data_IF_658375472463
#
_entry.id   IF_658375472463
#
_cell.length_a   1.000
_cell.length_b   1.000
_cell.length_c   1.000
_cell.angle_alpha   90.00
_cell.angle_beta   90.00
_cell.angle_gamma   90.00
#
_symmetry.space_group_name_H-M   'P 1'
#
loop_
_entity.id
_entity.type
_entity.pdbx_description
1 polymer ?
#
# COMPACT_ATOMS: atom_id res chain seq x y z
N UNK A 1 20.06 25.30 10.10
CA UNK A 1 20.24 23.73 10.31
C UNK A 1 19.39 23.47 10.21
N UNK A 2 19.09 22.64 9.15
CA UNK A 2 17.83 21.46 9.38
C UNK A 2 18.32 20.09 9.41
N UNK A 3 17.57 19.78 10.63
CA UNK A 3 18.49 18.02 10.87
C UNK A 3 17.31 17.34 10.18
N UNK A 4 17.49 16.62 9.34
CA UNK A 4 16.76 15.24 8.91
C UNK A 4 16.58 14.24 10.02
N UNK A 5 15.46 15.05 10.89
CA UNK A 5 14.95 13.38 11.90
C UNK A 5 14.40 12.75 10.55
N UNK A 6 15.40 11.91 11.23
CA UNK A 6 14.92 10.44 10.75
C UNK A 6 13.63 9.54 10.87
N UNK A 7 13.02 9.39 10.45
CA UNK A 7 11.37 9.06 11.04
C UNK A 7 11.95 7.48 12.04
N UNK A 8 11.87 7.69 13.23
CA UNK A 8 11.94 6.83 14.32
C UNK A 8 10.66 6.20 14.11
N UNK A 9 10.92 4.94 14.14
CA UNK A 9 9.62 3.58 14.18
C UNK A 9 10.00 3.02 15.65
N UNK A 10 9.04 3.45 16.47
CA UNK A 10 8.63 2.52 17.81
C UNK A 10 8.27 1.30 17.83
N UNK A 11 8.68 0.51 18.54
CA UNK A 11 8.41 -0.79 18.54
C UNK A 11 7.42 -1.80 19.86
N UNK A 12 6.71 -2.04 20.10
CA UNK A 12 6.34 -2.85 21.18
C UNK A 12 5.71 -4.09 21.58
N UNK A 13 5.51 -5.29 21.98
CA UNK A 13 5.09 -5.73 21.61
C UNK A 13 3.87 -6.19 23.17
N UNK A 14 2.70 -6.84 22.21
CA UNK A 14 1.62 -6.99 23.59
C UNK A 14 1.35 -8.62 23.41
N UNK A 15 1.59 -9.31 24.65
CA UNK A 15 1.72 -11.00 25.21
C UNK A 15 0.34 -10.85 25.71
N UNK A 16 -0.59 -11.30 24.89
CA UNK A 16 -1.66 -12.53 25.52
C UNK A 16 -1.58 -13.98 25.76
N UNK A 17 -3.01 -14.30 26.04
CA UNK A 17 -2.83 -16.02 26.49
C UNK A 17 -3.09 -16.75 25.19
N UNK A 18 -3.42 -15.91 24.13
CA UNK A 18 -3.51 -16.45 22.36
C UNK A 18 -3.05 -16.36 21.66
N UNK A 19 -1.94 -15.17 21.96
CA UNK A 19 -1.40 -14.42 20.66
C UNK A 19 -0.45 -13.27 21.57
N UNK A 20 0.79 -13.48 20.83
CA UNK A 20 1.42 -11.93 21.12
C UNK A 20 1.77 -10.94 19.60
N UNK A 21 1.21 -9.73 19.53
CA UNK A 21 0.97 -8.48 18.70
C UNK A 21 1.97 -7.87 18.94
N UNK A 22 2.92 -7.36 17.95
CA UNK A 22 3.60 -6.29 17.66
C UNK A 22 2.98 -5.20 17.59
N UNK A 23 2.57 -4.42 18.00
CA UNK A 23 3.11 -2.85 17.20
C UNK A 23 3.93 -1.79 16.69
N UNK A 24 3.79 -1.39 16.03
CA UNK A 24 4.87 -0.06 15.33
C UNK A 24 4.10 0.99 14.94
N UNK A 25 4.86 1.91 15.60
CA UNK A 25 4.31 3.67 15.28
C UNK A 25 5.23 4.30 15.39
N UNK A 26 5.34 5.30 14.38
CA UNK A 26 5.89 6.38 13.63
C UNK A 26 4.96 8.06 13.62
N UNK A 27 5.88 8.89 14.33
CA UNK A 27 5.17 10.21 14.29
C UNK A 27 5.85 10.67 12.72
N UNK A 28 4.54 11.17 12.20
CA UNK A 28 4.51 12.01 10.79
C UNK A 28 4.49 13.29 11.28
N UNK A 29 4.87 14.38 11.08
CA UNK A 29 4.51 16.09 11.18
C UNK A 29 3.83 16.41 9.54
N UNK A 30 2.87 17.23 9.41
CA UNK A 30 2.63 17.52 8.03
C UNK A 30 1.96 16.73 7.18
N UNK A 31 1.04 15.64 7.75
CA UNK A 31 0.47 14.48 7.33
C UNK A 31 -0.38 14.58 6.06
N UNK A 32 -0.69 13.81 5.20
CA UNK A 32 -1.92 13.59 4.86
C UNK A 32 -2.40 12.31 4.77
N UNK A 33 -3.61 11.76 4.25
CA UNK A 33 -4.25 10.90 3.85
C UNK A 33 -4.25 10.35 2.58
N UNK A 34 -3.57 9.00 2.66
CA UNK A 34 -3.90 8.44 0.82
C UNK A 34 -4.97 7.43 1.09
N UNK A 35 -6.35 7.64 0.62
CA UNK A 35 -7.16 6.72 0.04
C UNK A 35 -6.97 6.22 -0.86
N UNK A 36 -6.70 4.23 -1.42
CA UNK A 36 -6.50 3.75 -2.28
C UNK A 36 -7.87 3.30 -2.71
N UNK A 37 -7.56 2.91 -4.02
CA UNK A 37 -8.92 2.01 -4.83
C UNK A 37 -7.83 1.49 -6.32
N UNK A 38 -8.13 -0.06 -6.11
CA UNK A 38 -7.09 -0.51 -7.12
C UNK A 38 -7.84 -1.14 -8.04
N UNK A 39 -8.41 -0.92 -9.30
CA UNK A 39 -9.25 -1.88 -10.25
C UNK A 39 -8.16 -2.46 -11.38
N UNK A 40 -8.49 -4.16 -11.60
CA UNK A 40 -7.91 -4.59 -11.98
C UNK A 40 -8.80 -4.78 -13.58
N UNK A 41 -7.86 -4.38 -14.61
CA UNK A 41 -8.23 -3.89 -15.85
C UNK A 41 -8.53 -4.94 -16.92
N UNK A 42 -7.17 -6.06 -16.88
CA UNK A 42 -7.22 -6.86 -17.97
C UNK A 42 -6.14 -8.28 -16.62
N UNK A 43 -6.48 -9.56 -16.78
CA UNK A 43 -6.16 -10.48 -16.31
C UNK A 43 -6.39 -11.03 -15.24
N UNK A 44 -5.73 -12.03 -14.45
CA UNK A 44 -6.43 -12.29 -13.07
C UNK A 44 -5.03 -12.10 -11.80
N UNK A 45 -5.88 -11.26 -11.24
CA UNK A 45 -4.55 -10.75 -10.31
C UNK A 45 -4.83 -11.97 -9.11
N UNK A 46 -3.13 -12.80 -8.76
CA UNK A 46 -3.30 -13.29 -7.52
C UNK A 46 -1.81 -13.07 -7.39
N UNK A 47 -1.81 -12.35 -5.75
CA UNK A 47 -0.63 -11.78 -5.37
C UNK A 47 -0.78 -10.97 -4.32
N UNK A 48 0.49 -10.24 -3.63
CA UNK A 48 0.49 -9.34 -2.82
C UNK A 48 0.69 -7.78 -2.92
N UNK A 49 -0.39 -6.73 -2.59
CA UNK A 49 -0.04 -5.50 -2.51
C UNK A 49 0.25 -4.78 -1.25
N UNK A 50 1.05 -3.91 -1.42
CA UNK A 50 1.60 -3.51 -0.32
C UNK A 50 1.88 -1.92 -0.32
N UNK A 51 2.49 -1.16 0.53
CA UNK A 51 2.33 0.37 0.49
C UNK A 51 3.25 0.16 2.02
N UNK A 52 4.51 1.43 1.64
CA UNK A 52 5.34 2.09 2.56
C UNK A 52 5.77 3.27 1.76
N UNK A 53 6.61 4.26 2.85
CA UNK A 53 6.52 5.91 2.83
C UNK A 53 8.23 5.66 2.56
N UNK A 54 8.60 6.93 1.36
CA UNK A 54 10.07 6.50 1.23
C UNK A 54 10.87 6.45 2.85
N UNK A 55 10.60 7.39 3.29
CA UNK A 55 11.09 7.63 4.99
C UNK A 55 10.58 6.60 6.05
N UNK A 56 9.58 5.94 6.16
CA UNK A 56 9.38 5.04 6.68
C UNK A 56 8.78 3.77 5.71
N UNK A 57 9.67 2.91 5.75
CA UNK A 57 9.82 1.17 5.14
C UNK A 57 9.21 0.01 5.65
N UNK A 58 8.49 0.36 6.68
CA UNK A 58 7.60 -0.49 7.48
C UNK A 58 6.87 -0.80 6.33
N UNK A 59 6.13 -2.23 5.67
CA UNK A 59 5.17 -2.40 4.54
C UNK A 59 4.44 -2.78 5.45
N UNK A 60 3.01 -1.91 5.13
CA UNK A 60 1.54 -2.43 5.27
C UNK A 60 1.23 -2.92 3.93
N UNK A 61 0.19 -4.15 4.55
CA UNK A 61 0.04 -5.17 3.43
C UNK A 61 -1.69 -4.93 3.37
N UNK A 62 -1.98 -4.32 2.49
CA UNK A 62 -3.18 -3.63 1.65
C UNK A 62 -4.03 -4.96 1.32
N UNK A 63 -3.14 -5.70 1.05
CA UNK A 63 -4.29 -6.97 0.12
C UNK A 63 -3.07 -8.33 -0.18
N UNK A 64 -3.69 -9.29 0.71
CA UNK A 64 -2.89 -10.39 0.35
C UNK A 64 -4.21 -11.77 0.45
N UNK A 65 -3.92 -12.31 -1.40
CA UNK A 65 -4.52 -13.40 -2.09
C UNK A 65 -4.41 -14.80 -1.13
N UNK A 66 -3.13 -14.71 -0.95
CA UNK A 66 -2.43 -16.18 -0.22
C UNK A 66 -3.48 -16.54 1.51
N UNK A 67 -3.31 -15.54 1.89
CA UNK A 67 -4.04 -14.97 3.30
C UNK A 67 -5.62 -15.22 2.66
N UNK A 68 -6.19 -14.02 2.30
CA UNK A 68 -7.52 -13.52 1.95
C UNK A 68 -8.50 -14.25 0.39
N UNK A 69 -7.62 -14.75 -0.21
CA UNK A 69 -8.21 -14.96 -1.69
C UNK A 69 -8.35 -14.06 -2.52
N UNK A 70 -8.60 -13.45 -3.50
CA UNK A 70 -8.77 -12.66 -4.61
C UNK A 70 -10.30 -12.12 -4.77
N UNK A 71 -10.88 -11.08 -3.83
CA UNK A 71 -12.10 -10.55 -3.73
C UNK A 71 -12.41 -9.36 -4.58
N UNK A 72 -12.87 -9.85 -5.67
CA UNK A 72 -12.89 -8.13 -6.53
C UNK A 72 -15.06 -7.69 -6.69
N UNK A 73 -15.34 -6.82 -6.41
CA UNK A 73 -16.78 -6.61 -6.74
C UNK A 73 -16.85 -6.93 -8.18
N UNK A 74 -18.26 -7.30 -8.77
CA UNK A 74 -18.48 -7.26 -10.15
C UNK A 74 -17.70 -6.44 -11.21
N UNK A 75 -17.02 -5.31 -11.17
CA UNK A 75 -16.31 -4.62 -12.00
C UNK A 75 -15.02 -4.89 -11.81
N UNK A 76 -14.20 -5.61 -11.27
CA UNK A 76 -13.07 -5.61 -10.78
C UNK A 76 -12.18 -4.84 -9.86
N UNK A 77 -12.91 -4.22 -9.17
CA UNK A 77 -12.11 -3.40 -7.95
C UNK A 77 -12.03 -4.37 -6.80
N UNK A 78 -10.70 -4.31 -6.77
CA UNK A 78 -9.83 -5.33 -5.49
C UNK A 78 -10.75 -4.24 -4.11
N UNK A 79 -10.77 -5.86 -3.25
CA UNK A 79 -11.18 -5.48 -1.89
C UNK A 79 -9.84 -5.42 -1.06
N UNK A 80 -9.13 -3.93 -1.03
CA UNK A 80 -8.46 -3.95 0.49
C UNK A 80 -8.49 -4.03 1.74
N UNK A 81 -7.61 -4.72 2.40
CA UNK A 81 -8.07 -4.85 4.02
C UNK A 81 -7.73 -3.35 4.61
N UNK A 82 -6.89 -3.01 4.00
CA UNK A 82 -6.80 -1.05 3.98
C UNK A 82 -6.62 -0.59 3.45
N UNK A 83 -7.22 0.10 2.76
CA UNK A 83 -7.14 1.48 1.80
C UNK A 83 -6.65 2.99 2.03
N UNK A 84 -5.95 3.18 3.04
CA UNK A 84 -5.59 4.53 3.92
C UNK A 84 -4.34 4.08 4.21
N UNK A 85 -3.66 5.09 3.68
CA UNK A 85 -1.97 5.28 4.29
C UNK A 85 -1.92 6.53 4.93
N UNK A 86 -0.95 7.00 5.86
CA UNK A 86 -0.26 8.35 6.36
C UNK A 86 1.10 8.90 5.36
N UNK A 87 0.63 10.04 4.90
CA UNK A 87 1.89 10.10 4.16
C UNK A 87 2.20 11.44 4.19
N UNK A 88 3.61 11.92 5.12
CA UNK A 88 4.37 12.79 5.08
C UNK A 88 4.13 13.54 3.78
N UNK A 89 3.92 15.49 4.00
CA UNK A 89 4.41 16.21 2.61
C UNK A 89 6.06 16.23 2.16
N UNK A 90 7.00 15.72 2.56
CA UNK A 90 7.68 15.67 2.28
C UNK A 90 8.12 14.25 1.73
N UNK A 91 7.70 13.24 1.92
CA UNK A 91 7.92 12.15 1.90
C UNK A 91 6.91 11.45 0.19
N UNK A 92 7.19 10.43 -0.07
CA UNK A 92 6.42 9.47 -1.31
C UNK A 92 5.42 8.25 -0.61
N UNK A 93 4.55 8.29 -1.10
CA UNK A 93 3.93 7.13 -0.84
C UNK A 93 4.44 5.74 -2.06
N UNK A 94 4.91 4.90 -1.93
CA UNK A 94 5.66 3.71 -2.30
C UNK A 94 4.77 2.41 -2.38
N UNK A 95 3.65 2.29 -3.24
CA UNK A 95 2.80 0.87 -3.82
C UNK A 95 3.46 0.04 -4.63
N UNK A 96 3.58 -0.94 -4.14
CA UNK A 96 4.50 -2.31 -4.52
C UNK A 96 3.78 -3.71 -4.60
N UNK A 97 3.23 -3.92 -5.80
CA UNK A 97 2.59 -4.91 -6.20
C UNK A 97 3.03 -6.45 -6.56
N UNK A 98 3.07 -7.34 -5.93
CA UNK A 98 3.69 -8.48 -6.29
C UNK A 98 2.69 -9.85 -6.79
N UNK A 99 3.20 -10.26 -8.15
CA UNK A 99 1.98 -11.17 -8.44
C UNK A 99 2.85 -12.65 -8.49
N UNK A 100 2.28 -13.65 -7.69
CA UNK A 100 3.02 -14.79 -7.58
C UNK A 100 2.18 -16.01 -9.04
N UNK A 101 2.81 -16.31 -9.33
CA UNK A 101 3.30 -17.52 -10.55
C UNK A 101 1.94 -18.64 -9.98
N UNK A 102 1.18 -18.93 -10.84
CA UNK A 102 -0.12 -19.69 -9.90
C UNK A 102 0.23 -21.00 -11.06
N UNK A 103 1.06 -21.30 -11.85
CA UNK A 103 1.96 -22.65 -12.70
C UNK A 103 3.42 -22.12 -12.80
N UNK A 104 4.08 -23.34 -13.88
CA UNK A 104 5.02 -23.16 -14.38
C UNK A 104 5.58 -22.20 -15.05
N UNK A 105 4.63 -21.94 -15.69
CA UNK A 105 4.46 -20.86 -17.21
C UNK A 105 4.17 -19.78 -17.04
N UNK A 106 3.77 -19.17 -16.02
CA UNK A 106 3.85 -18.04 -15.32
C UNK A 106 4.57 -17.52 -14.32
N UNK A 107 5.39 -16.15 -15.10
CA UNK A 107 6.48 -16.51 -14.30
C UNK A 107 5.75 -14.38 -12.99
N UNK A 108 6.39 -15.01 -11.82
CA UNK A 108 5.92 -13.77 -10.81
C UNK A 108 6.74 -12.54 -11.29
N UNK A 109 6.20 -11.53 -11.08
CA UNK A 109 6.13 -10.08 -11.20
C UNK A 109 6.27 -9.28 -10.00
N UNK A 110 7.52 -7.98 -10.15
CA UNK A 110 6.98 -7.36 -9.10
C UNK A 110 7.48 -5.98 -9.73
N UNK A 111 6.12 -5.21 -9.20
CA UNK A 111 6.17 -3.78 -9.65
C UNK A 111 6.00 -2.63 -8.85
N UNK A 112 7.06 -1.46 -8.11
CA UNK A 112 6.74 -0.47 -7.66
C UNK A 112 6.28 1.18 -8.16
N UNK A 113 5.30 1.17 -8.12
CA UNK A 113 5.25 2.73 -8.41
C UNK A 113 4.93 3.79 -7.19
N UNK A 114 5.38 5.46 -7.43
CA UNK A 114 5.24 6.26 -6.57
C UNK A 114 4.32 7.12 -6.73
N UNK A 115 3.74 8.01 -5.71
CA UNK A 115 2.86 8.79 -5.76
C UNK A 115 3.20 10.22 -4.99
N UNK A 116 3.34 10.95 -5.30
CA UNK A 116 3.22 12.35 -4.56
C UNK A 116 2.13 12.76 -3.88
N UNK A 117 2.52 12.96 -2.29
CA UNK A 117 1.56 13.82 -1.81
C UNK A 117 0.90 15.26 -2.00
N UNK A 118 -0.76 15.07 -2.07
CA UNK A 118 -0.93 16.86 -2.18
C UNK A 118 -2.14 16.84 -0.78
N UNK A 119 -2.12 18.06 -0.72
CA UNK A 119 -2.94 18.42 0.26
C UNK A 119 -4.47 17.98 -0.08
N UNK A 120 -5.08 18.20 -1.47
CA UNK A 120 -6.35 17.79 -1.62
C UNK A 120 -5.74 16.83 -3.29
N UNK A 121 -7.00 16.28 -3.83
CA UNK A 121 -7.29 16.00 -4.98
C UNK A 121 -7.00 14.12 -5.32
N UNK A 122 -7.06 14.20 -6.56
CA UNK A 122 -6.75 12.49 -6.95
C UNK A 122 -6.03 12.28 -7.96
N UNK A 123 -5.10 11.18 -7.91
CA UNK A 123 -4.24 11.34 -9.02
C UNK A 123 -4.69 9.42 -9.71
N UNK A 124 -4.57 8.85 -10.57
CA UNK A 124 -4.57 7.66 -11.51
C UNK A 124 -3.76 7.08 -11.97
N UNK A 125 -3.00 6.26 -11.77
CA UNK A 125 -1.72 5.78 -12.41
C UNK A 125 -2.25 3.98 -13.34
N UNK A 126 -1.96 3.97 -14.35
CA UNK A 126 -2.52 2.76 -15.06
C UNK A 126 -0.48 1.65 -15.34
N UNK A 127 -1.12 1.12 -14.68
CA UNK A 127 0.45 0.00 -14.44
C UNK A 127 0.33 -1.54 -15.26
N UNK A 128 1.30 -2.06 -15.93
CA UNK A 128 1.47 -3.37 -16.08
C UNK A 128 2.54 -4.07 -15.39
N UNK A 129 1.71 -5.58 -14.80
CA UNK A 129 2.79 -6.38 -13.66
C UNK A 129 2.90 -7.71 -14.25
N UNK A 130 3.46 -7.85 -14.86
CA UNK A 130 3.62 -9.48 -15.81
C UNK A 130 2.42 -9.19 -16.55
N UNK A 131 1.26 -10.05 -16.58
CA UNK A 131 0.24 -10.44 -17.16
C UNK A 131 -1.05 -10.10 -17.18
N UNK A 132 -0.89 -9.18 -15.77
CA UNK A 132 -2.02 -8.15 -15.26
C UNK A 132 -1.87 -6.90 -15.51
N UNK A 133 -3.24 -6.22 -15.84
CA UNK A 133 -2.67 -4.53 -15.86
C UNK A 133 -4.17 -4.07 -14.88
N UNK A 134 -3.50 -2.99 -13.84
CA UNK A 134 -4.54 -2.16 -13.20
C UNK A 134 -4.76 -0.84 -13.28
N UNK A 135 -5.63 -0.24 -12.76
CA UNK A 135 -5.68 1.08 -12.26
C UNK A 135 -5.88 1.33 -11.17
N UNK A 136 -4.38 2.24 -10.50
CA UNK A 136 -4.65 2.33 -8.79
C UNK A 136 -4.79 4.24 -9.15
N UNK A 137 -5.72 4.78 -7.99
CA UNK A 137 -6.44 5.76 -8.03
C UNK A 137 -6.18 5.94 -6.52
N UNK A 138 -5.34 7.48 -6.14
CA UNK A 138 -4.97 7.64 -4.81
C UNK A 138 -6.05 8.79 -4.70
N UNK A 139 -6.32 8.84 -3.49
CA UNK A 139 -7.47 10.21 -3.09
C UNK A 139 -6.57 10.71 -2.08
N UNK A 140 -6.33 12.03 -2.25
CA UNK A 140 -5.15 12.95 -1.07
C UNK A 140 -6.26 13.50 -0.35
N UNK A 141 -6.08 13.71 1.06
CA UNK A 141 -6.88 14.91 1.89
C UNK A 141 -6.41 14.94 2.90
N UNK A 142 -6.27 16.30 3.47
CA UNK A 142 -5.70 16.31 4.78
C UNK A 142 -6.26 15.93 6.17
N UNK A 143 -5.27 15.56 7.15
CA UNK A 143 -6.10 15.17 8.49
C UNK A 143 -6.14 16.33 8.80
N UNK A 144 -7.42 16.91 8.80
CA UNK A 144 -8.40 17.38 10.20
C UNK A 144 -8.15 17.01 11.11
N UNK A 145 -7.31 17.13 12.39
CA UNK A 145 -7.43 16.93 14.01
C UNK A 145 -7.74 17.79 14.97
#
# INVERSE_FOLDING_TARGET
MGGEEHGHVGCEDLDSRLSTVEVKFAVVKLAVEATLEIKVLKGDFYGEITACTSRIQDRLVLHDSKAGGVICDGTGMLQLWRRVVTVGMKDMLLLTIAIQASDVATASATRTTNFTPHVNGAEEDEITCGAVKMLIKVNWSLFEL
#
